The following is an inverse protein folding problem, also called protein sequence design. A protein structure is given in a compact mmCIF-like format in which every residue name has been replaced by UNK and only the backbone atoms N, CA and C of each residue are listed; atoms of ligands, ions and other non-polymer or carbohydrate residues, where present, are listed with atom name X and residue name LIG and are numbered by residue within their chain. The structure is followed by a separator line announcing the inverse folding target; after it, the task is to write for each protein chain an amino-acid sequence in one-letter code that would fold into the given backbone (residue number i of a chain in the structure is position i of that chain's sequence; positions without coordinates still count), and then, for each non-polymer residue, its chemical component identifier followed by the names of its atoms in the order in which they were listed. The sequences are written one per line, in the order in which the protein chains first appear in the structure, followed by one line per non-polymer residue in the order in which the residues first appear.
data_IF_303114645513
#
_entry.id   IF_303114645513
#
_cell.length_a   1.000
_cell.length_b   1.000
_cell.length_c   1.000
_cell.angle_alpha   90.00
_cell.angle_beta   90.00
_cell.angle_gamma   90.00
#
_symmetry.space_group_name_H-M   'P 1'
#
loop_
_entity.id
_entity.type
_entity.pdbx_description
1 polymer ?
#
# COMPACT_ATOMS: atom_id res chain seq x y z
N UNK A 1 19.47 12.24 3.83
CA UNK A 1 18.05 12.49 3.24
C UNK A 1 17.25 12.43 4.42
N UNK A 2 16.49 13.44 4.37
CA UNK A 2 14.36 13.20 5.27
C UNK A 2 14.26 11.93 4.69
N UNK A 3 14.20 10.99 5.63
CA UNK A 3 13.25 9.41 4.90
C UNK A 3 11.75 10.46 4.78
N UNK A 4 11.59 10.30 3.22
CA UNK A 4 9.90 10.69 2.58
C UNK A 4 9.02 9.47 3.49
N UNK A 5 8.28 9.97 4.46
CA UNK A 5 7.47 9.37 5.13
C UNK A 5 6.49 8.33 4.30
N UNK A 6 5.98 9.31 3.33
CA UNK A 6 4.89 9.07 2.15
C UNK A 6 5.82 8.24 1.54
N UNK A 7 6.97 7.75 1.23
CA UNK A 7 7.34 6.47 0.43
C UNK A 7 7.58 5.38 1.06
N UNK A 8 7.85 5.81 2.14
CA UNK A 8 8.01 4.70 3.22
C UNK A 8 6.75 3.92 3.60
N UNK A 9 5.75 4.82 4.08
CA UNK A 9 4.35 4.40 3.55
C UNK A 9 3.85 3.06 2.89
N UNK A 10 4.16 3.95 1.43
CA UNK A 10 3.53 3.42 0.09
C UNK A 10 4.18 1.95 0.07
N UNK A 11 5.94 2.07 0.02
CA UNK A 11 6.50 0.63 0.08
C UNK A 11 6.34 -0.31 1.21
N UNK A 12 5.87 0.00 3.02
CA UNK A 12 5.06 -0.83 3.45
C UNK A 12 3.93 -1.61 2.64
N UNK A 13 2.80 -0.85 2.61
CA UNK A 13 1.29 -1.13 2.21
C UNK A 13 1.80 -2.04 0.70
N UNK A 14 2.42 -1.65 0.07
CA UNK A 14 2.90 -2.38 -1.50
C UNK A 14 2.96 -4.06 -0.62
N UNK A 15 4.55 -4.14 0.18
CA UNK A 15 4.92 -4.99 0.42
C UNK A 15 3.77 -5.96 0.83
N UNK A 16 3.25 -5.30 2.00
CA UNK A 16 2.00 -5.94 2.87
C UNK A 16 0.84 -7.02 1.62
N UNK A 17 0.60 -6.26 1.10
CA UNK A 17 -0.52 -6.45 -0.24
C UNK A 17 -0.17 -7.44 -0.90
N UNK A 18 1.23 -7.44 -1.50
CA UNK A 18 1.41 -8.76 -1.96
C UNK A 18 2.01 -9.96 -1.20
N UNK A 19 2.35 -9.85 -0.30
CA UNK A 19 3.06 -10.81 0.62
C UNK A 19 1.54 -11.72 1.23
N UNK A 20 0.32 -10.59 1.38
CA UNK A 20 -1.46 -11.50 1.74
C UNK A 20 -1.92 -12.02 0.43
N UNK A 21 -1.71 -11.65 -0.89
CA UNK A 21 -2.23 -12.40 -1.52
C UNK A 21 -0.72 -13.53 -2.05
N UNK A 22 -0.12 -13.46 -1.65
CA UNK A 22 0.72 -14.98 -2.10
C UNK A 22 0.26 -15.85 -0.74
N UNK A 23 0.20 -15.39 0.48
CA UNK A 23 -0.69 -16.14 1.43
C UNK A 23 -1.75 -16.61 1.31
N UNK A 24 -2.54 -15.96 -0.60
CA UNK A 24 -4.28 -16.98 -0.23
C UNK A 24 -5.14 -15.71 0.58
N UNK A 25 -4.66 -14.56 1.30
CA UNK A 25 -5.49 -14.21 2.03
C UNK A 25 -7.12 -14.04 0.76
N UNK A 26 -8.16 -14.22 1.58
CA UNK A 26 -9.45 -14.24 1.18
C UNK A 26 -10.45 -12.99 1.90
N UNK A 27 -9.80 -12.34 2.48
CA UNK A 27 -10.54 -11.22 3.05
C UNK A 27 -10.10 -10.08 2.26
N UNK A 28 -11.13 -9.93 1.27
CA UNK A 28 -11.34 -8.69 0.13
C UNK A 28 -11.48 -7.65 0.90
N UNK A 29 -11.84 -7.41 1.88
CA UNK A 29 -12.17 -5.89 2.84
C UNK A 29 -11.01 -5.12 3.28
N UNK A 30 -9.68 -6.18 3.55
CA UNK A 30 -8.52 -6.03 4.37
C UNK A 30 -7.70 -5.56 2.69
N UNK A 31 -7.84 -6.84 1.70
CA UNK A 31 -7.01 -5.91 0.85
C UNK A 31 -7.63 -4.63 0.41
N UNK A 32 -9.11 -4.46 0.10
CA UNK A 32 -9.64 -3.70 -0.68
C UNK A 32 -8.73 -2.08 0.32
N UNK A 33 -9.05 -1.65 1.32
CA UNK A 33 -9.01 -1.09 2.65
C UNK A 33 -7.17 -0.62 2.08
N UNK A 34 -6.46 -1.63 1.81
CA UNK A 34 -5.03 -1.45 1.97
C UNK A 34 -4.98 -0.84 0.28
N UNK A 35 -5.27 -1.72 -0.57
CA UNK A 35 -5.14 -0.74 -2.16
C UNK A 35 -5.85 0.69 -1.91
N UNK A 36 -7.38 0.74 -1.77
CA UNK A 36 -7.56 2.76 -1.11
C UNK A 36 -6.64 3.13 -0.92
N UNK A 37 -5.73 2.86 0.39
CA UNK A 37 -4.86 3.65 0.93
C UNK A 37 -3.80 3.77 0.50
N UNK A 38 -2.85 3.02 -0.67
CA UNK A 38 -1.58 2.96 -1.68
C UNK A 38 -2.59 4.02 -2.42
N UNK A 39 -3.44 3.87 -3.03
CA UNK A 39 -3.85 4.58 -4.08
C UNK A 39 -4.12 6.35 -4.01
N UNK A 40 -4.28 6.52 -2.02
CA UNK A 40 -4.40 7.61 -1.84
C UNK A 40 -3.00 8.70 -1.54
N UNK A 41 -2.11 7.18 -0.98
CA UNK A 41 -0.29 7.69 -0.95
C UNK A 41 0.28 8.52 -1.97
N UNK A 42 -0.34 7.76 -3.77
CA UNK A 42 0.12 7.26 -4.99
C UNK A 42 -0.78 8.92 -5.17
N UNK A 43 -1.44 9.50 -4.73
CA UNK A 43 -2.40 10.55 -5.26
C UNK A 43 -1.27 11.87 -4.56
N UNK A 44 -1.25 11.95 -3.20
CA UNK A 44 -0.35 12.56 -2.29
C UNK A 44 1.28 12.53 -3.21
N UNK A 45 1.69 11.36 -2.99
CA UNK A 45 2.80 11.69 -4.04
C UNK A 45 3.33 11.96 -5.34
N UNK A 46 2.23 12.72 -5.75
CA UNK A 46 1.85 12.87 -7.39
C UNK A 46 2.02 11.97 -8.21
N UNK A 47 2.19 10.57 -8.09
CA UNK A 47 2.56 9.32 -8.64
C UNK A 47 1.50 8.85 -10.19
N UNK A 48 0.19 9.33 -9.72
CA UNK A 48 -0.98 8.68 -10.26
C UNK A 48 -2.13 9.26 -10.02
#
# INVERSE_FOLDING_TARGET
MPINQLETNLSAITTTIAYLEKKGCTDQKILKSLKDERDRLLKDLNLK
#
